data_IF_182253714903
#
_entry.id   IF_182253714903
#
_cell.length_a   1.000
_cell.length_b   1.000
_cell.length_c   1.000
_cell.angle_alpha   90.00
_cell.angle_beta   90.00
_cell.angle_gamma   90.00
#
_symmetry.space_group_name_H-M   'P 1'
#
loop_
_entity.id
_entity.type
_entity.pdbx_description
1 polymer ?
#
# COMPACT_ATOMS: atom_id res chain seq x y z
N UNK A 1 24.03 -39.37 -22.39
CA UNK A 1 23.37 -39.42 -23.72
C UNK A 1 21.33 -38.56 -23.17
N UNK A 2 21.58 -37.14 -22.97
CA UNK A 2 19.95 -36.75 -22.59
C UNK A 2 19.47 -36.49 -24.21
N UNK A 3 18.30 -37.00 -24.24
CA UNK A 3 17.37 -37.46 -25.21
C UNK A 3 16.73 -36.08 -25.64
N UNK A 4 17.13 -35.41 -26.79
CA UNK A 4 16.66 -33.87 -27.57
C UNK A 4 15.18 -33.71 -26.86
N UNK A 5 14.25 -34.40 -27.12
CA UNK A 5 12.74 -34.43 -26.85
C UNK A 5 12.43 -33.81 -25.02
N UNK A 6 13.53 -34.75 -24.40
CA UNK A 6 13.30 -34.12 -22.76
C UNK A 6 14.06 -32.76 -22.70
N UNK A 7 15.24 -32.31 -23.51
CA UNK A 7 15.74 -31.41 -23.39
C UNK A 7 15.01 -30.36 -23.86
N UNK A 8 13.68 -30.37 -24.94
CA UNK A 8 13.23 -29.38 -25.25
C UNK A 8 12.12 -29.18 -24.46
N UNK A 9 11.29 -30.15 -23.85
CA UNK A 9 10.16 -30.31 -22.91
C UNK A 9 10.49 -29.29 -21.91
N UNK A 10 11.73 -29.30 -21.16
CA UNK A 10 12.40 -28.58 -19.99
C UNK A 10 12.63 -27.59 -20.14
N UNK A 11 12.92 -27.21 -21.41
CA UNK A 11 13.29 -25.95 -21.64
C UNK A 11 11.79 -24.96 -22.40
N UNK A 12 11.37 -25.61 -22.71
CA UNK A 12 9.36 -25.32 -22.64
C UNK A 12 9.24 -25.21 -21.71
N UNK A 13 8.96 -26.17 -20.59
CA UNK A 13 8.23 -25.62 -18.83
C UNK A 13 8.96 -24.29 -17.94
N UNK A 14 10.76 -24.31 -18.72
CA UNK A 14 11.53 -23.18 -18.12
C UNK A 14 11.07 -21.88 -18.55
N UNK A 15 10.22 -21.63 -19.48
CA UNK A 15 10.24 -20.70 -20.75
C UNK A 15 8.63 -19.70 -19.55
N UNK A 16 7.90 -20.89 -19.27
CA UNK A 16 6.71 -20.75 -18.90
C UNK A 16 6.44 -20.97 -17.40
N UNK A 17 7.35 -21.44 -16.56
CA UNK A 17 7.71 -21.00 -15.01
C UNK A 17 7.49 -19.62 -14.94
N UNK A 18 6.90 -19.91 -13.22
CA UNK A 18 7.32 -18.46 -12.29
C UNK A 18 8.71 -18.11 -12.60
N UNK A 19 9.16 -16.46 -12.41
CA UNK A 19 9.88 -15.63 -12.38
C UNK A 19 10.92 -16.43 -11.05
N UNK A 20 10.56 -17.05 -10.02
CA UNK A 20 11.05 -17.47 -8.69
C UNK A 20 11.29 -19.14 -9.14
N UNK A 21 10.73 -19.64 -9.84
CA UNK A 21 10.81 -20.68 -10.04
C UNK A 21 12.32 -21.22 -10.86
N UNK A 22 12.46 -19.93 -12.18
CA UNK A 22 13.40 -19.92 -13.19
C UNK A 22 14.96 -19.53 -12.28
N UNK A 23 14.68 -18.59 -11.37
CA UNK A 23 15.84 -18.38 -10.57
C UNK A 23 16.19 -19.27 -9.70
N UNK A 24 15.34 -20.44 -8.72
CA UNK A 24 15.66 -21.46 -8.18
C UNK A 24 16.61 -22.60 -9.11
N UNK A 25 16.09 -22.80 -10.03
CA UNK A 25 16.75 -23.57 -11.42
C UNK A 25 17.87 -22.90 -11.95
N UNK A 26 17.96 -21.76 -11.97
CA UNK A 26 19.83 -20.53 -12.09
C UNK A 26 20.63 -21.15 -11.50
N UNK A 27 19.88 -21.36 -10.03
CA UNK A 27 20.79 -21.08 -8.18
C UNK A 27 20.77 -22.45 -7.58
N UNK A 28 20.51 -23.94 -8.63
CA UNK A 28 20.26 -25.09 -8.05
C UNK A 28 19.91 -25.24 -7.10
N UNK A 29 18.88 -24.52 -6.73
CA UNK A 29 17.86 -24.66 -5.44
C UNK A 29 16.67 -25.04 -5.66
N UNK A 30 16.03 -25.64 -4.78
CA UNK A 30 14.19 -26.07 -4.94
C UNK A 30 13.63 -24.82 -4.59
N UNK A 31 12.52 -24.77 -5.59
CA UNK A 31 12.00 -23.80 -5.59
C UNK A 31 10.20 -24.34 -4.18
N UNK A 32 10.27 -25.21 -4.29
CA UNK A 32 9.29 -25.57 -2.81
C UNK A 32 9.55 -26.77 -2.24
N UNK A 33 9.55 -27.44 -1.29
CA UNK A 33 9.44 -25.64 -0.18
C UNK A 33 10.61 -25.17 0.11
N UNK A 34 10.43 -24.14 -0.17
CA UNK A 34 11.48 -22.91 -0.11
C UNK A 34 11.69 -22.44 1.70
N UNK A 35 12.89 -22.58 1.68
CA UNK A 35 12.84 -21.69 3.03
C UNK A 35 13.00 -20.05 2.51
N UNK A 36 12.53 -19.13 3.80
CA UNK A 36 12.59 -18.04 3.89
C UNK A 36 13.61 -16.56 3.59
N UNK A 37 14.94 -17.70 4.17
CA UNK A 37 16.34 -17.19 3.70
C UNK A 37 16.27 -17.05 1.75
N UNK A 38 16.03 -18.22 1.27
CA UNK A 38 15.94 -18.24 -0.02
C UNK A 38 15.15 -17.39 -0.43
N UNK A 39 14.03 -16.94 -0.14
CA UNK A 39 12.91 -15.88 -0.93
C UNK A 39 13.89 -14.78 -0.77
N UNK A 40 14.19 -14.43 0.63
CA UNK A 40 15.29 -13.42 1.05
C UNK A 40 16.39 -12.78 -0.31
N UNK A 41 17.19 -14.09 -0.87
CA UNK A 41 18.02 -14.07 -1.37
C UNK A 41 17.42 -13.47 -2.91
N UNK A 42 16.59 -14.36 -3.53
CA UNK A 42 15.54 -13.91 -4.25
C UNK A 42 15.22 -12.90 -4.77
N UNK A 43 14.56 -12.11 -3.60
CA UNK A 43 14.44 -10.92 -3.47
C UNK A 43 15.14 -10.00 -3.61
N UNK A 44 16.77 -10.20 -3.32
CA UNK A 44 17.73 -9.07 -3.20
C UNK A 44 18.35 -9.09 -4.84
N UNK A 45 18.63 -10.76 -5.21
CA UNK A 45 18.96 -10.78 -6.51
C UNK A 45 18.32 -10.12 -7.79
N UNK A 46 17.16 -10.30 -7.17
CA UNK A 46 15.99 -9.54 -8.71
C UNK A 46 15.56 -8.36 -8.31
N UNK A 47 15.83 -7.57 -7.31
CA UNK A 47 15.42 -6.11 -6.78
C UNK A 47 15.14 -4.94 -7.88
N UNK A 48 16.32 -5.42 -9.33
CA UNK A 48 16.65 -4.38 -10.68
C UNK A 48 15.18 -4.87 -11.12
N UNK A 49 14.13 -5.94 -11.18
CA UNK A 49 12.76 -5.93 -11.89
C UNK A 49 12.13 -5.11 -11.00
N UNK A 50 12.07 -4.13 -10.43
CA UNK A 50 11.17 -3.58 -9.71
C UNK A 50 10.47 -3.94 -9.08
N UNK A 51 9.74 -3.01 -8.04
CA UNK A 51 8.73 -3.70 -7.00
C UNK A 51 7.67 -4.44 -6.85
N UNK A 52 7.18 -3.73 -8.34
CA UNK A 52 5.51 -4.35 -8.44
C UNK A 52 5.28 -5.67 -9.03
N UNK A 53 6.82 -6.13 -10.24
CA UNK A 53 6.93 -7.50 -10.64
C UNK A 53 7.59 -8.17 -9.22
N UNK A 54 8.35 -7.57 -8.86
CA UNK A 54 8.87 -8.52 -7.41
C UNK A 54 7.62 -9.04 -6.70
N UNK A 55 7.17 -7.93 -6.06
CA UNK A 55 5.81 -8.51 -5.44
C UNK A 55 4.94 -9.19 -5.96
N UNK A 56 4.67 -9.24 -6.99
CA UNK A 56 3.89 -10.30 -7.80
C UNK A 56 4.62 -11.57 -7.75
N UNK A 57 5.59 -11.71 -7.97
CA UNK A 57 6.64 -13.08 -7.39
C UNK A 57 6.23 -13.46 -6.17
N UNK A 58 6.57 -12.53 -5.46
CA UNK A 58 6.60 -13.19 -3.81
C UNK A 58 4.87 -13.57 -3.40
N UNK A 59 4.25 -13.12 -4.17
CA UNK A 59 3.00 -13.62 -4.08
C UNK A 59 2.10 -14.88 -4.66
N UNK A 60 3.22 -14.75 -6.08
CA UNK A 60 2.84 -16.53 -6.71
C UNK A 60 3.67 -17.50 -5.52
N UNK A 61 5.08 -17.21 -5.00
CA UNK A 61 5.48 -18.04 -3.53
C UNK A 61 4.29 -18.46 -2.59
N UNK A 62 3.84 -17.22 -2.62
CA UNK A 62 3.02 -17.82 -1.12
C UNK A 62 1.98 -18.75 -1.73
N UNK A 63 1.08 -18.26 -2.84
CA UNK A 63 0.18 -18.96 -3.40
C UNK A 63 0.90 -20.80 -3.60
N UNK A 64 1.64 -20.56 -4.24
CA UNK A 64 2.25 -21.86 -4.41
C UNK A 64 2.46 -22.84 -3.43
N UNK A 65 3.10 -22.34 -2.14
CA UNK A 65 3.30 -23.15 -0.70
C UNK A 65 2.13 -23.10 -0.25
N UNK A 66 0.56 -22.17 0.40
CA UNK A 66 -0.22 -22.38 0.27
C UNK A 66 -1.06 -23.42 -0.03
N UNK A 67 -0.84 -23.61 -1.25
CA UNK A 67 -1.70 -24.63 -2.35
C UNK A 67 -1.72 -25.96 -2.14
N UNK A 68 -0.16 -26.35 -1.69
CA UNK A 68 0.36 -27.37 -1.29
C UNK A 68 0.05 -27.84 0.63
N UNK A 69 -0.68 -27.14 0.95
CA UNK A 69 -0.73 -26.70 2.32
C UNK A 69 0.44 -26.95 3.41
N UNK A 70 1.73 -25.92 2.56
CA UNK A 70 2.92 -25.86 3.31
C UNK A 70 3.01 -24.08 3.72
N UNK A 71 4.06 -24.25 4.92
CA UNK A 71 3.99 -22.91 5.82
C UNK A 71 4.47 -21.87 4.31
N UNK A 72 4.03 -20.62 4.58
CA UNK A 72 4.45 -19.35 3.71
C UNK A 72 5.14 -19.01 3.90
N UNK A 73 6.30 -18.84 3.00
CA UNK A 73 7.60 -18.71 3.16
C UNK A 73 8.37 -16.88 3.30
N UNK A 74 6.90 -16.56 2.76
CA UNK A 74 6.90 -14.62 2.40
C UNK A 74 6.88 -14.22 3.56
N UNK A 75 5.52 -14.37 4.36
CA UNK A 75 5.11 -13.85 5.35
C UNK A 75 5.77 -13.58 6.18
N UNK A 76 7.19 -13.56 7.01
CA UNK A 76 7.59 -13.67 8.05
C UNK A 76 9.38 -13.70 8.17
N UNK A 77 10.01 -12.85 8.96
CA UNK A 77 11.53 -13.47 8.64
C UNK A 77 12.46 -12.68 7.65
N UNK A 78 13.31 -12.81 7.25
CA UNK A 78 14.08 -13.05 6.19
C UNK A 78 13.31 -12.22 4.67
N UNK A 79 12.44 -12.48 4.33
CA UNK A 79 12.03 -12.75 3.32
C UNK A 79 11.03 -11.60 3.34
N UNK A 80 10.06 -11.14 4.24
CA UNK A 80 9.37 -10.10 4.57
C UNK A 80 9.84 -8.65 4.92
N UNK A 81 11.70 -8.72 5.43
CA UNK A 81 12.87 -7.64 6.08
C UNK A 81 13.35 -7.42 4.53
N UNK A 82 13.53 -8.80 3.81
CA UNK A 82 13.82 -8.32 2.60
C UNK A 82 13.42 -7.43 1.29
N UNK A 83 11.75 -7.60 1.33
CA UNK A 83 11.26 -6.72 0.67
C UNK A 83 10.46 -5.47 1.40
N UNK A 84 10.67 -5.27 2.72
CA UNK A 84 10.69 -4.32 3.29
C UNK A 84 12.09 -3.16 3.03
N UNK A 85 13.21 -3.57 2.62
CA UNK A 85 14.59 -3.17 2.89
C UNK A 85 14.11 -2.05 0.89
N UNK A 86 13.64 -2.95 0.28
CA UNK A 86 13.55 -2.66 -1.56
C UNK A 86 12.28 -1.89 -1.62
N UNK A 87 11.70 -1.84 -1.00
CA UNK A 87 9.81 -1.73 -1.23
C UNK A 87 9.43 -0.50 0.21
N UNK A 88 10.52 -0.18 0.58
CA UNK A 88 9.97 0.57 2.34
C UNK A 88 8.41 1.68 1.63
N UNK A 89 7.91 1.21 2.14
CA UNK A 89 6.27 2.66 2.62
C UNK A 89 6.77 3.85 3.38
N UNK A 90 6.79 4.90 3.34
CA UNK A 90 7.05 5.88 4.17
C UNK A 90 5.30 5.52 5.21
N UNK A 91 5.67 5.66 6.68
CA UNK A 91 4.11 5.63 7.02
C UNK A 91 3.83 7.20 7.12
N UNK A 92 2.27 6.95 7.71
CA UNK A 92 1.36 7.84 7.27
C UNK A 92 1.76 9.32 8.28
N UNK A 93 2.18 10.72 7.35
CA UNK A 93 2.47 11.50 8.13
C UNK A 93 1.99 12.12 9.63
N UNK A 94 0.92 11.97 9.44
CA UNK A 94 -0.01 12.44 10.87
C UNK A 94 0.44 11.67 12.48
N UNK A 95 1.21 10.34 12.07
CA UNK A 95 1.10 9.68 12.84
C UNK A 95 2.10 10.10 14.37
N UNK A 96 1.96 9.76 15.19
CA UNK A 96 3.03 10.12 16.13
C UNK A 96 4.15 9.16 16.27
N UNK A 97 5.79 9.26 16.48
CA UNK A 97 6.97 8.72 16.32
C UNK A 97 6.74 7.21 16.37
N UNK A 98 6.11 6.57 17.14
CA UNK A 98 6.57 5.55 18.30
C UNK A 98 5.36 4.35 17.31
N UNK A 99 4.17 4.91 16.57
CA UNK A 99 3.60 4.97 15.23
C UNK A 99 4.36 4.31 14.01
N UNK A 100 5.23 5.33 13.55
CA UNK A 100 6.36 5.28 13.01
C UNK A 100 7.15 3.98 12.65
N UNK A 101 7.56 4.33 14.03
CA UNK A 101 8.80 2.92 14.21
C UNK A 101 7.83 1.67 13.70
N UNK A 102 6.65 1.47 14.54
CA UNK A 102 5.71 0.38 14.53
C UNK A 102 5.53 0.13 13.13
N UNK A 103 5.50 0.69 12.28
CA UNK A 103 5.04 0.73 11.28
C UNK A 103 6.01 0.20 10.03
N UNK A 104 7.06 0.71 10.13
CA UNK A 104 8.46 0.26 9.44
C UNK A 104 9.18 -0.97 9.81
N UNK A 105 8.53 -1.49 10.57
CA UNK A 105 8.58 -2.76 11.35
C UNK A 105 7.82 -3.93 10.86
N UNK A 106 6.47 -3.90 10.27
CA UNK A 106 5.51 -4.26 9.77
C UNK A 106 5.73 -5.10 8.57
N UNK A 107 5.29 -6.55 8.04
CA UNK A 107 5.78 -6.79 6.65
C UNK A 107 4.87 -5.78 5.75
N UNK A 108 5.26 -5.98 4.16
CA UNK A 108 5.09 -5.27 3.31
C UNK A 108 3.53 -5.07 2.92
N UNK A 109 3.10 -6.53 2.87
CA UNK A 109 1.24 -6.48 2.56
C UNK A 109 0.78 -5.44 3.55
N UNK A 110 1.17 -5.74 4.69
CA UNK A 110 0.31 -4.84 6.08
C UNK A 110 0.27 -3.84 6.06
N UNK A 111 1.94 -3.06 5.62
CA UNK A 111 2.45 -1.78 5.46
C UNK A 111 1.27 -1.13 4.04
N UNK A 112 1.49 -1.83 3.00
CA UNK A 112 0.18 -1.63 1.63
C UNK A 112 -1.54 -1.36 1.86
N UNK A 113 -1.70 -2.50 2.66
CA UNK A 113 -2.60 -2.14 3.41
C UNK A 113 -3.49 -1.02 4.16
N UNK A 114 -2.75 -0.74 5.21
CA UNK A 114 -2.60 0.08 6.35
C UNK A 114 -2.52 1.77 5.46
N UNK A 115 -1.47 1.66 4.82
CA UNK A 115 -1.37 2.97 4.03
C UNK A 115 -2.52 3.65 3.06
N UNK A 116 -3.27 2.56 2.50
CA UNK A 116 -4.06 3.14 1.72
C UNK A 116 -5.18 3.27 2.07
N UNK A 117 -5.59 2.25 3.25
CA UNK A 117 -6.73 2.87 4.44
C UNK A 117 -6.51 3.71 5.02
N UNK A 118 -5.57 4.09 5.62
CA UNK A 118 -5.07 5.90 6.38
C UNK A 118 -5.60 7.02 4.85
N UNK A 119 -4.82 6.81 3.63
CA UNK A 119 -5.11 7.84 2.60
C UNK A 119 -6.28 7.90 2.63
N UNK A 120 -7.39 7.09 2.72
CA UNK A 120 -8.86 7.01 2.16
C UNK A 120 -9.25 7.93 3.45
N UNK A 121 -9.07 7.21 4.71
CA UNK A 121 -9.75 8.15 5.76
C UNK A 121 -9.31 9.64 6.09
N UNK A 122 -8.27 9.95 5.97
CA UNK A 122 -7.46 11.51 5.47
C UNK A 122 -8.37 11.97 4.29
N UNK A 123 -8.21 11.32 3.16
CA UNK A 123 -9.36 12.08 2.15
C UNK A 123 -10.60 12.51 2.53
N UNK A 124 -11.43 11.17 3.43
CA UNK A 124 -12.53 11.70 3.63
C UNK A 124 -13.01 12.75 4.94
N UNK A 125 -11.60 12.59 5.71
CA UNK A 125 -11.55 13.90 6.73
C UNK A 125 -11.78 15.23 6.38
N UNK A 126 -10.45 15.63 5.04
CA UNK A 126 -10.34 16.37 4.75
C UNK A 126 -11.92 16.88 3.82
N UNK A 127 -12.48 16.24 3.14
CA UNK A 127 -13.70 16.38 2.71
C UNK A 127 -14.72 17.14 3.74
N UNK A 128 -14.97 16.39 4.91
CA UNK A 128 -15.93 17.00 5.92
C UNK A 128 -15.19 18.27 6.92
N UNK A 129 -14.15 18.49 6.52
CA UNK A 129 -13.52 19.79 6.93
C UNK A 129 -13.68 20.86 5.85
N UNK A 130 -13.62 20.70 4.72
CA UNK A 130 -14.44 21.66 3.58
C UNK A 130 -15.32 21.77 3.95
N UNK A 131 -16.30 21.00 4.27
CA UNK A 131 -18.00 20.94 3.92
C UNK A 131 -18.77 21.58 5.52
N UNK A 132 -17.87 21.48 6.21
CA UNK A 132 -17.70 22.33 7.44
C UNK A 132 -17.65 23.57 7.44
N UNK A 133 -16.42 23.88 6.92
CA UNK A 133 -15.39 25.62 6.83
C UNK A 133 -16.73 26.01 5.79
N UNK A 134 -17.47 25.52 4.56
CA UNK A 134 -17.70 26.02 3.64
C UNK A 134 -19.12 26.21 4.66
N UNK A 135 -19.68 25.21 5.13
CA UNK A 135 -21.21 25.68 6.29
C UNK A 135 -21.37 26.99 7.31
N UNK A 136 -19.97 26.84 7.78
CA UNK A 136 -19.94 28.05 8.58
C UNK A 136 -19.38 29.04 7.76
N UNK A 137 -19.15 29.68 6.65
CA UNK A 137 -18.68 30.47 5.72
C UNK A 137 -20.10 30.83 5.69
N UNK A 138 -21.45 30.00 5.16
CA UNK A 138 -22.86 30.63 4.59
C UNK A 138 -23.45 31.17 5.86
N UNK A 139 -23.17 30.24 6.54
CA UNK A 139 -23.88 30.31 7.80
C UNK A 139 -23.80 32.57 8.45
N UNK A 140 -22.03 32.20 8.25
CA UNK A 140 -21.89 33.67 9.04
C UNK A 140 -22.35 34.89 7.60
N UNK A 141 -22.50 34.80 6.54
CA UNK A 141 -22.38 35.40 6.00
C UNK A 141 -24.16 35.61 5.69
N UNK A 142 -24.99 34.57 6.15
CA UNK A 142 -26.45 35.10 6.36
C UNK A 142 -27.19 35.84 7.44
N UNK A 143 -25.98 35.51 8.63
CA UNK A 143 -25.95 36.41 10.18
C UNK A 143 -25.72 37.90 9.97
N UNK A 144 -24.88 37.96 8.96
CA UNK A 144 -24.28 39.57 8.24
C UNK A 144 -25.52 40.34 7.61
N UNK A 145 -25.99 39.17 6.61
CA UNK A 145 -27.27 40.00 5.64
C UNK A 145 -28.31 40.36 6.62
N UNK A 146 -28.67 39.20 7.22
CA UNK A 146 -29.62 39.33 8.90
C UNK A 146 -29.20 41.05 9.54
N UNK A 147 -28.52 41.30 10.14
CA UNK A 147 -27.77 42.37 10.69
C UNK A 147 -27.94 43.54 9.80
N UNK A 148 -27.72 43.58 8.66
CA UNK A 148 -27.48 44.88 8.03
C UNK A 148 -28.79 45.27 7.58
N UNK A 149 -29.78 44.24 7.38
CA UNK A 149 -31.41 44.77 7.25
C UNK A 149 -32.33 44.87 8.62
N UNK A 150 -31.52 44.73 9.79
CA UNK A 150 -32.22 45.39 10.82
C UNK A 150 -31.61 46.86 11.38
N UNK A 151 -30.22 46.66 10.79
CA UNK A 151 -29.57 48.17 11.13
C UNK A 151 -30.41 49.24 9.86
N UNK A 152 -30.07 48.85 8.76
CA UNK A 152 -31.41 49.74 7.80
C UNK A 152 -33.06 49.81 8.09
N UNK A 153 -33.30 49.06 8.44
CA UNK A 153 -34.85 48.88 8.97
C UNK A 153 -35.05 49.95 10.40
N UNK A 154 -33.98 50.29 10.94
CA UNK A 154 -34.28 50.96 12.37
C UNK A 154 -33.69 52.09 11.96
N UNK A 155 -32.94 52.99 10.87
CA UNK A 155 -32.62 53.77 10.83
C UNK A 155 -33.63 54.78 9.61
N UNK A 156 -34.17 54.03 8.95
CA UNK A 156 -36.06 54.50 8.13
C UNK A 156 -37.05 54.32 9.30
N UNK A 157 -36.75 54.05 10.50
CA UNK A 157 -38.14 53.88 11.10
C UNK A 157 -37.89 55.61 11.87
N UNK A 158 -36.28 55.74 12.38
CA UNK A 158 -36.06 57.00 13.26
C UNK A 158 -36.53 58.80 12.23
N UNK A 159 -36.27 58.08 10.65
CA UNK A 159 -36.47 59.04 10.27
C UNK A 159 -38.56 60.38 9.72
N UNK A 160 -39.11 59.04 9.93
CA UNK A 160 -40.58 59.61 10.16
C UNK A 160 -40.98 59.98 11.28
N UNK A 161 -40.20 60.35 12.46
CA UNK A 161 -40.94 61.06 13.32
C UNK A 161 -40.53 62.68 13.78
N UNK A 162 -39.82 63.35 13.13
CA UNK A 162 -39.63 64.45 12.84
C UNK A 162 -40.74 65.52 11.52
#
# INVERSE_FOLDING_TARGET
>A
MTHPLLTALAQARLRDAPIFVRWCELNGVTACPAAPALVARFVTDCAALGVSRLWSAVQDISRMHVSLGLADPTLGGAAASAMNAIAAIPPPRSWPAPFKQRFSALPYDIQIHLAAHEAQRERALRRAQNDAASARQKLAALEAETKDRESNGNEAATRDQD
#
